data_IF_793913594094
#
_entry.id   IF_793913594094
#
_cell.length_a   1.000
_cell.length_b   1.000
_cell.length_c   1.000
_cell.angle_alpha   90.00
_cell.angle_beta   90.00
_cell.angle_gamma   90.00
#
_symmetry.space_group_name_H-M   'P 1'
#
loop_
_entity.id
_entity.type
_entity.pdbx_description
1 polymer ?
#
# COMPACT_ATOMS: atom_id res chain seq x y z
N UNK A 1 4.91 -14.75 11.00
CA UNK A 1 4.85 -13.43 9.88
C UNK A 1 3.12 -13.20 9.76
N UNK A 2 2.59 -14.54 9.68
CA UNK A 2 1.11 -14.25 9.28
C UNK A 2 0.18 -13.09 9.49
N UNK A 3 0.69 -12.28 10.64
CA UNK A 3 -0.01 -10.96 10.80
C UNK A 3 0.44 -9.92 10.33
N UNK A 4 1.62 -9.80 9.36
CA UNK A 4 2.47 -8.40 8.52
C UNK A 4 1.57 -8.78 7.41
N UNK A 5 1.63 -10.47 6.56
CA UNK A 5 0.93 -10.32 5.40
C UNK A 5 -0.47 -10.00 5.39
N UNK A 6 -0.94 -10.55 6.57
CA UNK A 6 -2.37 -10.14 6.77
C UNK A 6 -2.33 -8.13 6.91
N UNK A 7 -2.02 -7.59 7.10
CA UNK A 7 -1.53 -6.46 7.29
C UNK A 7 -1.40 -5.57 5.98
N UNK A 8 -0.49 -6.22 5.17
CA UNK A 8 -0.08 -5.90 3.89
C UNK A 8 -1.17 -6.14 3.20
N UNK A 9 -1.95 -7.52 2.85
CA UNK A 9 -3.44 -7.68 2.17
C UNK A 9 -4.17 -6.77 2.39
N UNK A 10 -4.54 -6.28 3.81
CA UNK A 10 -5.40 -5.67 3.72
C UNK A 10 -5.57 -3.56 3.39
N UNK A 11 -3.95 -3.32 3.38
CA UNK A 11 -3.54 -2.11 2.97
C UNK A 11 -4.03 -2.27 1.27
N UNK A 12 -3.31 -3.44 0.68
CA UNK A 12 -3.31 -3.61 -0.64
C UNK A 12 -4.88 -3.66 -1.06
N UNK A 13 -5.94 -4.18 -0.39
CA UNK A 13 -7.61 -4.06 -0.72
C UNK A 13 -7.85 -2.82 -0.66
N UNK A 14 -7.26 -1.90 0.58
CA UNK A 14 -8.00 -0.06 0.28
C UNK A 14 -7.25 0.41 -0.41
N UNK A 15 -6.33 0.51 -1.17
CA UNK A 15 -5.26 1.02 -1.91
C UNK A 15 -6.41 0.92 -2.80
N UNK A 16 -6.65 -0.55 -3.93
CA UNK A 16 -7.57 -0.84 -5.08
C UNK A 16 -8.68 -0.43 -4.87
N UNK A 17 -9.24 -0.19 -3.45
CA UNK A 17 -10.73 0.07 -3.54
C UNK A 17 -10.87 1.95 -3.81
N UNK A 18 -9.77 2.36 -2.83
CA UNK A 18 -9.88 3.99 -3.40
C UNK A 18 -9.20 4.23 -4.75
N UNK A 19 -8.26 3.44 -5.44
CA UNK A 19 -8.18 3.51 -7.38
C UNK A 19 -9.50 3.30 -7.72
N UNK A 20 -10.21 2.24 -7.74
CA UNK A 20 -11.34 2.07 -8.55
C UNK A 20 -12.49 3.15 -8.18
N UNK A 21 -12.36 3.59 -6.78
CA UNK A 21 -13.75 4.96 -6.43
C UNK A 21 -13.56 5.96 -6.81
N UNK A 22 -12.20 6.74 -6.62
CA UNK A 22 -11.65 8.06 -6.68
C UNK A 22 -10.60 7.74 -7.88
N UNK A 23 -10.08 6.83 -9.15
CA UNK A 23 -9.14 7.24 -10.13
C UNK A 23 -7.67 7.85 -9.20
N UNK A 24 -7.41 6.99 -8.15
CA UNK A 24 -5.95 7.40 -7.49
C UNK A 24 -5.10 7.20 -8.13
N UNK A 25 -4.23 7.65 -8.86
CA UNK A 25 -2.72 7.36 -9.74
C UNK A 25 -1.78 7.07 -8.85
N UNK A 26 -1.67 7.98 -7.44
CA UNK A 26 -0.09 7.30 -6.54
C UNK A 26 -0.71 7.65 -5.07
N UNK A 27 -0.46 6.80 -4.53
CA UNK A 27 -0.97 6.25 -2.83
C UNK A 27 1.00 6.74 -2.36
N UNK A 28 1.06 7.40 -1.46
CA UNK A 28 2.09 7.64 -0.16
C UNK A 28 1.79 6.99 0.96
N UNK A 29 2.51 5.51 1.05
CA UNK A 29 2.25 4.77 2.37
C UNK A 29 3.43 5.63 3.71
N UNK A 30 2.84 5.84 4.65
CA UNK A 30 3.44 6.24 5.72
C UNK A 30 3.63 5.88 7.31
N UNK A 31 3.47 6.29 8.38
CA UNK A 31 3.65 5.54 9.63
C UNK A 31 4.56 4.73 9.76
N UNK A 32 5.13 4.69 11.00
CA UNK A 32 5.85 3.27 11.77
C UNK A 32 6.14 1.65 10.43
N UNK A 33 4.51 1.49 10.61
CA UNK A 33 4.76 0.33 9.56
C UNK A 33 4.45 -0.26 8.50
N UNK A 34 4.15 1.16 7.92
CA UNK A 34 4.49 1.36 6.88
C UNK A 34 5.65 1.90 5.42
N UNK A 35 6.52 2.20 6.83
CA UNK A 35 7.95 2.38 6.71
C UNK A 35 8.98 1.60 6.80
N UNK A 36 8.21 -0.01 7.39
CA UNK A 36 9.00 -0.74 7.83
C UNK A 36 9.56 -1.06 6.61
N UNK A 37 11.25 -1.73 6.75
CA UNK A 37 11.79 -2.69 5.66
C UNK A 37 10.49 -3.53 4.82
N UNK A 38 10.81 -3.63 3.96
CA UNK A 38 9.81 -4.84 2.95
C UNK A 38 7.97 -4.69 3.52
N UNK A 39 7.71 -3.74 4.07
CA UNK A 39 6.44 -3.82 4.30
C UNK A 39 5.46 -3.33 2.61
N UNK A 40 6.38 -2.39 2.26
CA UNK A 40 5.63 -1.55 1.28
C UNK A 40 5.81 -3.08 -0.04
N UNK A 41 6.81 -3.58 -0.10
CA UNK A 41 7.03 -4.40 -1.27
C UNK A 41 5.67 -6.00 -1.19
N UNK A 42 5.55 -6.15 -0.12
CA UNK A 42 4.45 -7.03 0.43
C UNK A 42 3.25 -6.34 -0.23
N UNK A 43 2.92 -5.21 0.38
CA UNK A 43 1.71 -4.70 -0.50
C UNK A 43 1.74 -4.27 -1.85
N UNK A 44 2.81 -4.13 -2.85
CA UNK A 44 2.63 -4.20 -3.76
C UNK A 44 2.59 -5.62 -4.89
N UNK A 45 3.33 -6.64 -3.55
CA UNK A 45 2.90 -8.03 -4.29
C UNK A 45 1.62 -8.37 -4.32
N UNK A 46 0.64 -8.24 -2.96
CA UNK A 46 -0.65 -8.36 -3.14
C UNK A 46 -1.62 -7.66 -4.06
N UNK A 47 -1.08 -6.29 -4.54
CA UNK A 47 -1.62 -5.15 -5.22
C UNK A 47 -1.49 -5.97 -6.72
N UNK A 48 -0.60 -6.59 -7.14
CA UNK A 48 0.19 -7.30 -8.26
C UNK A 48 -0.83 -8.42 -9.19
N UNK A 49 -1.60 -8.99 -8.07
CA UNK A 49 -2.47 -9.91 -8.08
C UNK A 49 -3.70 -9.55 -8.82
N UNK A 50 -4.28 -8.13 -8.47
CA UNK A 50 -5.24 -7.61 -8.89
C UNK A 50 -4.79 -7.28 -10.40
N UNK A 51 -6.35 -7.02 -10.95
CA UNK A 51 -6.35 -6.34 -12.13
C UNK A 51 -5.73 -4.88 -12.12
N UNK A 52 -5.23 -4.31 -13.37
CA UNK A 52 -4.46 -3.60 -13.63
C UNK A 52 -5.29 -1.96 -13.44
N UNK A 53 -6.23 -2.12 -13.91
CA UNK A 53 -7.09 -1.10 -13.41
C UNK A 53 -7.35 -0.68 -11.28
N UNK A 54 -6.95 -1.54 -10.88
CA UNK A 54 -6.72 -1.73 -9.13
C UNK A 54 -5.29 -1.09 -8.57
N UNK A 55 -4.29 -1.35 -9.69
CA UNK A 55 -2.57 -0.78 -9.04
C UNK A 55 -2.33 0.57 -9.39
N UNK A 56 -2.56 1.57 -8.45
CA UNK A 56 -2.02 2.63 -8.30
C UNK A 56 -0.36 2.63 -8.30
N UNK A 57 0.59 3.35 -8.29
CA UNK A 57 2.13 3.78 -7.82
C UNK A 57 1.66 3.75 -6.50
N UNK A 58 2.44 3.16 -5.68
CA UNK A 58 2.19 2.94 -4.58
C UNK A 58 4.04 3.37 -4.12
N UNK A 59 4.15 4.52 -2.98
CA UNK A 59 5.63 4.71 -3.02
C UNK A 59 5.66 4.75 -1.44
N UNK A 60 6.96 5.22 -0.49
CA UNK A 60 7.11 5.30 0.59
C UNK A 60 6.91 7.07 0.84
N UNK A 61 6.17 7.53 2.20
CA UNK A 61 5.86 9.02 2.26
C UNK A 61 7.39 9.45 2.67
N UNK A 62 8.14 10.70 2.11
CA UNK A 62 9.22 11.12 2.68
C UNK A 62 9.31 11.94 3.83
N UNK A 63 8.44 12.14 4.39
CA UNK A 63 8.51 12.64 5.52
C UNK A 63 8.19 12.01 6.84
N UNK A 64 8.81 10.80 6.65
CA UNK A 64 9.18 10.03 8.10
C UNK A 64 8.21 9.76 8.98
N UNK A 65 8.21 9.91 10.12
CA UNK A 65 7.72 9.20 11.45
C UNK A 65 6.41 9.95 11.43
N UNK A 66 6.69 11.40 10.88
CA UNK A 66 5.93 12.55 10.85
C UNK A 66 4.36 12.14 10.18
N UNK A 67 4.17 11.78 8.95
CA UNK A 67 3.61 11.16 8.07
C UNK A 67 2.23 10.93 7.97
N UNK A 68 2.04 11.01 9.44
CA UNK A 68 0.44 9.93 9.73
C UNK A 68 -0.21 11.25 9.84
#
# INVERSE_FOLDING_TARGET
>A
MVIIHRAAKTIANLVADLTISLDVEVVALGGSVGLAPGFLDLVNDYLSDLPQVYQPLVIKAQTGADAA
#
